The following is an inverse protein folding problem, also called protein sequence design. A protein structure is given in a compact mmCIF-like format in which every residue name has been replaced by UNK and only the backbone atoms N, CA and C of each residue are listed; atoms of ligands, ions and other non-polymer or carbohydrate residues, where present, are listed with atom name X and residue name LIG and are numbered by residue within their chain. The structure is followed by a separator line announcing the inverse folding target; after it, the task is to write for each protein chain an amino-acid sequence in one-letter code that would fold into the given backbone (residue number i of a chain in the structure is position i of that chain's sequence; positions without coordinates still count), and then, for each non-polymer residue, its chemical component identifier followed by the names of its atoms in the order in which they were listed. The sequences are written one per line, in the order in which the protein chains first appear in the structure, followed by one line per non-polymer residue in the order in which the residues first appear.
data_IF_218197173427
#
_entry.id   IF_218197173427
#
_cell.length_a   1.000
_cell.length_b   1.000
_cell.length_c   1.000
_cell.angle_alpha   90.00
_cell.angle_beta   90.00
_cell.angle_gamma   90.00
#
_symmetry.space_group_name_H-M   'P 1'
#
loop_
_entity.id
_entity.type
_entity.pdbx_description
1 polymer ?
#
# COMPACT_ATOMS: atom_id res chain seq x y z
N UNK A 1 -0.53 12.87 -1.31
CA UNK A 1 0.98 13.20 -1.73
C UNK A 1 1.72 12.25 -1.46
N UNK A 2 2.73 12.28 -2.20
CA UNK A 2 4.30 11.22 -1.92
C UNK A 2 5.14 11.50 -1.53
N UNK A 3 5.36 10.98 -0.03
CA UNK A 3 7.12 11.58 0.96
C UNK A 3 8.01 11.38 -0.02
N UNK A 4 8.94 12.67 0.12
CA UNK A 4 9.84 12.66 -0.91
C UNK A 4 11.42 11.09 -1.25
N UNK A 5 11.47 10.70 -0.34
CA UNK A 5 11.71 9.52 0.00
C UNK A 5 11.12 8.37 -0.49
N UNK A 6 10.06 8.45 -1.01
CA UNK A 6 9.31 7.52 -1.76
C UNK A 6 9.05 7.63 -3.09
N UNK A 7 9.41 8.56 -3.37
CA UNK A 7 9.03 9.51 -5.12
C UNK A 7 10.14 8.67 -5.88
N UNK A 8 9.31 8.10 -7.18
CA UNK A 8 10.09 7.86 -8.47
C UNK A 8 10.17 9.20 -9.16
N UNK A 9 11.44 8.99 -10.12
CA UNK A 9 11.40 10.53 -10.75
C UNK A 9 11.16 9.74 -12.10
N UNK A 10 10.65 10.39 -13.03
CA UNK A 10 10.63 10.58 -14.28
C UNK A 10 11.91 11.63 -15.06
N UNK A 11 12.02 11.23 -16.04
CA UNK A 11 12.96 11.99 -17.09
C UNK A 11 13.27 13.86 -16.98
N UNK A 12 11.83 13.85 -16.25
CA UNK A 12 11.72 15.75 -16.23
C UNK A 12 11.77 16.12 -14.46
N UNK A 13 11.93 15.42 -13.73
CA UNK A 13 12.08 15.80 -12.58
C UNK A 13 10.69 15.44 -12.01
N UNK A 14 9.31 15.22 -12.31
CA UNK A 14 8.14 15.02 -12.37
C UNK A 14 8.04 13.66 -11.30
N UNK A 15 7.40 13.48 -10.29
CA UNK A 15 7.28 12.46 -9.92
C UNK A 15 6.56 11.43 -10.99
N UNK A 16 6.58 10.04 -10.60
CA UNK A 16 5.84 9.37 -11.95
C UNK A 16 5.17 8.02 -11.20
N UNK A 17 5.68 7.92 -9.83
CA UNK A 17 5.09 6.84 -8.82
C UNK A 17 5.85 7.49 -7.30
N UNK A 18 5.28 6.32 -6.79
CA UNK A 18 5.26 6.04 -5.37
C UNK A 18 5.75 5.06 -4.60
N UNK A 19 6.91 4.20 -4.45
CA UNK A 19 7.40 3.47 -3.53
C UNK A 19 6.49 2.67 -2.15
N UNK A 20 6.16 1.87 -1.48
CA UNK A 20 6.18 1.80 -0.19
C UNK A 20 6.70 1.41 0.48
N UNK A 21 6.87 1.53 1.73
CA UNK A 21 8.09 1.88 2.21
C UNK A 21 8.73 0.57 2.56
N UNK A 22 8.10 -0.86 2.33
CA UNK A 22 8.72 -2.16 2.26
C UNK A 22 9.52 -2.01 1.12
N UNK A 23 9.14 -0.88 -0.46
CA UNK A 23 9.62 -1.47 -1.37
C UNK A 23 11.25 -0.49 -1.20
N UNK A 24 11.25 0.66 -0.18
CA UNK A 24 11.82 1.77 0.04
C UNK A 24 13.04 0.75 0.65
N UNK A 25 12.47 0.72 2.32
CA UNK A 25 13.38 0.15 3.51
C UNK A 25 14.23 -1.16 2.93
N UNK A 26 12.85 -1.73 3.08
CA UNK A 26 13.03 -3.61 3.08
C UNK A 26 13.19 -4.04 4.42
N UNK A 27 12.91 -3.21 5.36
CA UNK A 27 12.78 -3.30 7.21
C UNK A 27 11.91 -4.51 7.16
N UNK A 28 11.74 -5.49 8.13
CA UNK A 28 10.79 -6.03 8.86
C UNK A 28 8.89 -5.24 9.43
N UNK A 29 9.44 -4.16 10.08
CA UNK A 29 8.54 -3.68 10.04
C UNK A 29 7.37 -2.85 8.66
N UNK A 30 7.81 -2.89 7.77
CA UNK A 30 7.23 -2.14 6.55
C UNK A 30 7.00 -3.48 5.81
N UNK A 31 7.46 -4.68 5.35
CA UNK A 31 7.18 -5.81 4.41
C UNK A 31 6.70 -6.34 5.46
N UNK A 32 6.83 -6.49 6.97
CA UNK A 32 5.75 -7.94 7.52
C UNK A 32 6.38 -9.40 7.63
N UNK A 33 7.91 -8.99 7.55
CA UNK A 33 8.53 -10.37 7.66
C UNK A 33 9.10 -10.51 8.91
N UNK A 34 10.01 -11.99 9.34
CA UNK A 34 10.54 -12.01 10.38
C UNK A 34 11.46 -10.61 11.29
N UNK A 35 10.77 -10.83 12.64
CA UNK A 35 9.84 -10.73 13.47
C UNK A 35 8.16 -10.29 13.06
N UNK A 36 8.01 -9.60 12.16
CA UNK A 36 7.15 -9.12 11.70
C UNK A 36 6.37 -9.44 11.67
N UNK A 37 6.11 -11.19 10.99
CA UNK A 37 5.31 -11.87 10.07
C UNK A 37 3.97 -12.20 10.44
N UNK A 38 3.26 -11.63 11.77
CA UNK A 38 1.86 -11.35 12.26
C UNK A 38 1.16 -10.27 11.81
N UNK A 39 -0.14 -9.81 12.13
CA UNK A 39 -1.00 -8.48 12.31
C UNK A 39 -0.98 -7.98 13.25
N UNK A 40 -0.50 -8.63 14.67
CA UNK A 40 -0.29 -8.45 16.11
C UNK A 40 1.19 -7.47 15.75
N UNK A 41 1.84 -8.31 15.02
CA UNK A 41 3.55 -7.66 15.26
C UNK A 41 3.90 -7.21 13.99
N UNK A 42 3.07 -6.36 13.50
CA UNK A 42 3.51 -5.54 12.39
C UNK A 42 1.93 -4.50 11.90
N UNK A 43 2.12 -3.44 12.98
CA UNK A 43 1.48 -2.66 13.06
C UNK A 43 1.16 -1.62 11.71
N UNK A 44 0.39 -0.70 10.93
CA UNK A 44 0.04 0.17 10.52
C UNK A 44 1.22 1.39 10.79
N UNK A 45 1.68 1.82 10.08
CA UNK A 45 2.84 2.71 10.08
C UNK A 45 2.55 3.94 9.47
N UNK A 46 3.26 4.97 9.70
CA UNK A 46 3.13 6.72 9.03
C UNK A 46 3.30 6.64 8.01
N UNK A 47 3.79 5.06 6.89
CA UNK A 47 3.72 5.60 5.45
C UNK A 47 2.45 4.79 5.27
N UNK A 48 2.27 3.87 5.62
CA UNK A 48 1.28 2.95 5.52
C UNK A 48 -0.43 4.03 5.48
N UNK A 49 0.12 4.34 6.62
CA UNK A 49 -1.22 5.15 6.96
C UNK A 49 -1.40 6.68 5.86
N UNK A 50 -0.29 6.67 5.52
CA UNK A 50 -0.48 8.12 4.40
C UNK A 50 -0.95 7.32 2.93
N UNK A 51 -0.90 5.83 2.66
CA UNK A 51 -1.53 5.61 1.46
C UNK A 51 -2.92 5.26 1.74
N UNK A 52 -3.07 4.95 2.92
CA UNK A 52 -4.40 4.20 3.64
C UNK A 52 -5.73 5.60 3.82
N UNK A 53 -5.20 7.04 3.88
CA UNK A 53 -5.87 8.43 3.80
C UNK A 53 -6.41 9.19 2.23
N UNK A 54 -5.24 8.50 1.12
CA UNK A 54 -5.72 8.96 0.01
C UNK A 54 -6.24 7.64 -0.30
N UNK A 55 -6.04 6.57 -0.53
CA UNK A 55 -7.24 5.40 -1.29
C UNK A 55 -7.85 4.78 0.15
N UNK A 56 -8.62 5.10 0.84
CA UNK A 56 -9.30 4.36 1.79
C UNK A 56 -9.99 2.79 1.81
N UNK A 57 -9.95 2.87 0.74
CA UNK A 57 -10.55 1.38 0.01
C UNK A 57 -9.61 -0.02 -0.92
N UNK A 58 -8.32 1.00 -0.83
CA UNK A 58 -7.44 -0.01 -1.43
C UNK A 58 -6.33 -0.40 -0.06
N UNK A 59 -5.67 -1.45 -0.26
CA UNK A 59 -4.76 -2.15 0.71
C UNK A 59 -3.44 -1.25 1.03
N UNK A 60 -3.15 -0.78 1.57
CA UNK A 60 -2.15 0.52 2.59
C UNK A 60 -0.63 -0.30 2.80
N UNK A 61 -1.09 -2.03 3.23
CA UNK A 61 0.13 -2.57 3.62
C UNK A 61 -0.32 -4.06 4.04
N UNK A 62 0.59 -5.05 4.03
CA UNK A 62 0.31 -6.40 3.78
C UNK A 62 -0.88 -6.81 4.84
N UNK A 63 -1.07 -6.32 5.90
CA UNK A 63 -2.10 -6.69 7.07
C UNK A 63 -2.91 -5.59 7.24
N UNK A 64 -3.48 -4.72 5.92
CA UNK A 64 -4.27 -3.65 6.13
C UNK A 64 -6.06 -4.60 5.82
N UNK A 65 -6.26 -4.72 6.80
CA UNK A 65 -7.46 -5.21 7.17
C UNK A 65 -9.02 -4.52 7.17
N UNK A 66 -8.78 -3.00 6.72
CA UNK A 66 -10.00 -1.78 7.05
C UNK A 66 -11.29 -2.04 6.54
N UNK A 67 -11.28 -3.23 5.64
CA UNK A 67 -12.50 -3.57 4.59
C UNK A 67 -12.73 -4.57 4.68
N UNK A 68 -12.45 -5.85 5.26
CA UNK A 68 -12.49 -6.90 4.89
C UNK A 68 -12.00 -7.26 3.40
N UNK A 69 -11.96 -8.48 3.22
CA UNK A 69 -11.81 -9.21 1.74
C UNK A 69 -12.89 -8.48 0.60
N UNK A 70 -12.50 -7.83 -0.30
CA UNK A 70 -13.26 -7.56 -1.24
C UNK A 70 -13.62 -8.80 -1.89
N UNK A 71 -14.97 -9.62 -1.54
CA UNK A 71 -15.40 -10.80 -2.49
C UNK A 71 -16.86 -10.70 -3.09
N UNK A 72 -17.12 -10.83 -4.12
CA UNK A 72 -18.34 -11.21 -4.75
C UNK A 72 -18.35 -12.98 -5.22
N UNK A 73 -19.34 -13.10 -4.91
CA UNK A 73 -20.26 -14.54 -5.27
C UNK A 73 -20.94 -14.72 -6.46
N UNK A 74 -21.38 -15.87 -6.96
CA UNK A 74 -22.08 -16.39 -8.41
C UNK A 74 -22.04 -15.71 -9.77
N UNK A 75 -20.40 -15.56 -9.95
CA UNK A 75 -19.45 -15.30 -11.15
C UNK A 75 -19.52 -14.47 -11.80
N UNK A 76 -19.44 -13.22 -10.74
CA UNK A 76 -19.11 -11.60 -11.40
C UNK A 76 -18.90 -11.13 -12.52
N UNK A 77 -18.49 -10.58 -13.30
CA UNK A 77 -17.75 -9.91 -14.47
C UNK A 77 -17.07 -8.95 -13.23
N UNK A 78 -15.57 -8.47 -13.76
CA UNK A 78 -14.72 -7.19 -13.45
C UNK A 78 -14.66 -6.05 -13.88
N UNK A 79 -14.91 -4.67 -13.94
CA UNK A 79 -13.91 -3.95 -14.86
C UNK A 79 -12.85 -2.89 -14.26
N UNK A 80 -11.70 -3.01 -14.62
CA UNK A 80 -10.71 -2.21 -13.73
C UNK A 80 -10.46 -1.65 -15.31
N UNK A 81 -10.00 0.45 -14.34
CA UNK A 81 -10.51 1.19 -14.64
C UNK A 81 -9.73 2.19 -14.63
N UNK A 82 -8.56 3.18 -14.95
CA UNK A 82 -7.34 3.78 -14.76
C UNK A 82 -8.01 4.80 -14.84
N UNK A 83 -7.36 5.39 -13.81
CA UNK A 83 -7.93 7.03 -13.37
C UNK A 83 -9.42 6.89 -13.14
N UNK A 84 -10.22 6.23 -12.27
CA UNK A 84 -11.56 6.38 -12.33
C UNK A 84 -12.39 7.52 -11.13
#
# INVERSE_FOLDING_TARGET
MCPSELQVTGAGGSVVGCMSACLKFNEPKYCCTPPNEKPETCPPTDYSMKFSQQCPEAYSYAYDDKKGTFTCSGGPNYAITFCP
#
